data_IF_450479722047
#
_entry.id   IF_450479722047
#
_cell.length_a   1.000
_cell.length_b   1.000
_cell.length_c   1.000
_cell.angle_alpha   90.00
_cell.angle_beta   90.00
_cell.angle_gamma   90.00
#
_symmetry.space_group_name_H-M   'P 1'
#
loop_
_entity.id
_entity.type
_entity.pdbx_description
1 polymer ?
#
# COMPACT_ATOMS: atom_id res chain seq x y z
N UNK A 1 -15.12 -29.65 -46.65
CA UNK A 1 -14.87 -28.44 -45.82
C UNK A 1 -15.10 -28.40 -43.90
N UNK A 2 -16.06 -29.09 -43.62
CA UNK A 2 -16.21 -29.41 -42.13
C UNK A 2 -15.38 -29.61 -41.16
N UNK A 3 -14.32 -30.46 -41.59
CA UNK A 3 -13.16 -31.10 -40.77
C UNK A 3 -12.35 -30.06 -40.79
N UNK A 4 -11.85 -29.11 -41.47
CA UNK A 4 -11.17 -27.20 -41.46
C UNK A 4 -12.06 -26.70 -40.58
N UNK A 5 -13.12 -26.20 -40.55
CA UNK A 5 -13.95 -25.55 -39.36
C UNK A 5 -13.48 -25.72 -38.29
N UNK A 6 -13.73 -27.66 -38.03
CA UNK A 6 -13.77 -27.55 -36.47
C UNK A 6 -12.52 -27.84 -36.17
N UNK A 7 -11.07 -27.75 -36.62
CA UNK A 7 -9.75 -27.85 -36.50
C UNK A 7 -9.40 -26.26 -36.30
N UNK A 8 -10.13 -25.17 -37.04
CA UNK A 8 -9.93 -23.65 -36.60
C UNK A 8 -10.84 -23.18 -35.31
N UNK A 9 -12.08 -24.06 -35.27
CA UNK A 9 -12.91 -23.39 -34.29
C UNK A 9 -12.10 -23.82 -33.05
N UNK A 10 -11.27 -25.06 -32.78
CA UNK A 10 -10.55 -25.88 -31.52
C UNK A 10 -9.11 -24.59 -31.04
N UNK A 11 -8.79 -24.75 -32.76
CA UNK A 11 -7.67 -23.61 -32.33
C UNK A 11 -7.85 -22.60 -31.54
N UNK A 12 -8.56 -21.37 -32.25
CA UNK A 12 -9.72 -20.65 -31.69
C UNK A 12 -9.89 -20.73 -29.98
N UNK A 13 -10.13 -22.08 -29.33
CA UNK A 13 -10.87 -22.25 -28.19
C UNK A 13 -9.89 -21.95 -27.51
N UNK A 14 -8.76 -22.86 -28.16
CA UNK A 14 -7.22 -23.12 -27.21
C UNK A 14 -6.74 -21.87 -27.22
N UNK A 15 -6.51 -20.75 -28.28
CA UNK A 15 -5.80 -20.03 -28.12
C UNK A 15 -6.92 -18.38 -26.85
N UNK A 16 -7.81 -18.50 -27.16
CA UNK A 16 -8.43 -17.60 -26.05
C UNK A 16 -8.38 -18.60 -24.56
N UNK A 17 -8.79 -19.37 -24.42
CA UNK A 17 -8.51 -19.92 -23.14
C UNK A 17 -6.87 -19.99 -22.74
N UNK A 18 -6.07 -20.47 -23.35
CA UNK A 18 -5.18 -19.89 -23.11
C UNK A 18 -4.34 -18.75 -22.40
N UNK A 19 -4.97 -17.34 -23.47
CA UNK A 19 -5.00 -16.21 -23.09
C UNK A 19 -5.46 -15.76 -21.59
N UNK A 20 -6.68 -16.26 -21.33
CA UNK A 20 -7.67 -16.19 -20.34
C UNK A 20 -6.91 -16.44 -19.35
N UNK A 21 -6.39 -18.50 -19.47
CA UNK A 21 -5.37 -18.66 -17.76
C UNK A 21 -3.96 -17.73 -17.92
N UNK A 22 -3.15 -17.23 -18.80
CA UNK A 22 -2.20 -16.45 -18.55
C UNK A 22 -2.48 -15.15 -18.14
N UNK A 23 -3.60 -14.76 -18.49
CA UNK A 23 -4.12 -13.03 -17.49
C UNK A 23 -4.53 -13.41 -16.17
N UNK A 24 -5.25 -14.27 -15.95
CA UNK A 24 -5.69 -14.87 -14.39
C UNK A 24 -4.14 -15.01 -13.54
N UNK A 25 -3.28 -15.98 -14.47
CA UNK A 25 -2.31 -16.10 -13.48
C UNK A 25 -1.29 -15.42 -13.12
N UNK A 26 -1.30 -14.27 -14.68
CA UNK A 26 -0.39 -12.12 -14.05
C UNK A 26 -1.02 -11.69 -13.60
N UNK A 27 -2.85 -11.65 -13.03
CA UNK A 27 -3.41 -11.05 -12.54
C UNK A 27 -2.88 -10.14 -10.96
N UNK A 28 -2.25 -11.38 -10.58
CA UNK A 28 -1.53 -11.64 -9.28
C UNK A 28 -0.28 -11.12 -8.76
N UNK A 29 0.52 -10.72 -10.28
CA UNK A 29 1.73 -9.57 -10.05
C UNK A 29 1.43 -8.52 -11.04
N UNK A 30 0.02 -7.53 -11.07
CA UNK A 30 -0.24 -6.23 -10.53
C UNK A 30 0.38 -5.96 -9.91
N UNK A 31 1.08 -5.38 -9.56
CA UNK A 31 2.39 -4.67 -8.43
C UNK A 31 1.56 -3.85 -8.15
N UNK A 32 1.35 -3.63 -6.47
CA UNK A 32 0.87 -3.06 -5.80
C UNK A 32 0.74 -1.67 -5.87
N UNK A 33 -0.36 -1.20 -6.32
CA UNK A 33 -0.33 0.35 -6.84
C UNK A 33 -0.76 1.44 -5.39
N UNK A 34 -0.09 2.21 -5.69
CA UNK A 34 -0.82 3.47 -4.61
C UNK A 34 -1.84 3.57 -4.78
N UNK A 35 -2.58 3.72 -3.51
CA UNK A 35 -4.01 4.55 -3.26
C UNK A 35 -3.75 5.69 -3.42
N UNK A 36 -4.32 6.64 -4.72
CA UNK A 36 -3.73 7.80 -4.69
C UNK A 36 -4.54 8.65 -4.10
N UNK A 37 -6.09 7.90 -3.97
CA UNK A 37 -7.26 9.13 -3.30
C UNK A 37 -6.80 8.62 -1.39
N UNK A 38 -6.59 7.39 -1.15
CA UNK A 38 -5.74 7.41 0.44
C UNK A 38 -4.40 8.19 0.35
N UNK A 39 -4.12 8.61 -0.46
CA UNK A 39 -2.98 9.44 0.00
C UNK A 39 -2.89 10.64 0.10
N UNK A 40 -4.05 11.38 -0.87
CA UNK A 40 -4.43 12.95 -0.56
C UNK A 40 -5.21 13.00 0.29
N UNK A 41 -6.16 11.99 0.82
CA UNK A 41 -7.22 11.86 1.96
C UNK A 41 -5.64 12.27 3.31
N UNK A 42 -5.29 11.12 3.37
CA UNK A 42 -4.07 11.48 4.52
C UNK A 42 -3.21 12.83 4.28
N UNK A 43 -2.62 12.95 3.57
CA UNK A 43 -2.07 14.17 3.38
C UNK A 43 -2.87 15.33 3.84
N UNK A 44 -3.75 15.57 3.23
CA UNK A 44 -4.87 16.91 3.63
C UNK A 44 -5.36 16.87 4.85
N UNK A 45 -5.59 14.88 6.05
CA UNK A 45 -6.07 15.00 7.00
C UNK A 45 -4.76 15.34 7.75
N UNK A 46 -3.49 15.11 7.80
CA UNK A 46 -2.17 15.82 8.19
C UNK A 46 -2.10 17.31 8.10
N UNK A 47 -2.30 18.16 7.10
CA UNK A 47 -1.93 19.22 7.35
C UNK A 47 -3.61 20.15 8.02
N UNK A 48 -4.81 19.08 8.20
CA UNK A 48 -5.66 19.57 8.66
C UNK A 48 -5.59 19.37 10.54
N UNK A 49 -5.07 18.33 10.57
CA UNK A 49 -4.78 18.08 12.34
C UNK A 49 -3.57 19.08 12.74
N UNK A 50 -2.80 19.55 11.75
CA UNK A 50 -1.71 20.44 12.34
C UNK A 50 -2.27 21.65 12.38
N UNK A 51 -3.34 22.70 11.60
CA UNK A 51 -3.69 23.41 11.56
C UNK A 51 -4.77 23.48 12.75
N UNK A 52 -5.30 22.41 13.13
CA UNK A 52 -6.29 22.44 14.46
C UNK A 52 -5.83 22.00 15.77
N UNK A 53 -5.12 21.85 15.46
CA UNK A 53 -4.73 21.02 16.97
C UNK A 53 -5.11 19.80 17.46
N UNK A 54 -5.75 18.80 16.21
CA UNK A 54 -6.25 17.79 16.55
C UNK A 54 -5.68 16.37 16.02
N UNK A 55 -5.80 15.31 17.27
CA UNK A 55 -5.26 13.67 17.08
C UNK A 55 -5.82 13.76 15.05
N UNK A 56 -4.88 12.72 14.36
CA UNK A 56 -5.40 12.35 13.09
C UNK A 56 -5.28 10.92 13.45
N UNK A 57 -6.54 9.93 13.08
CA UNK A 57 -7.35 8.33 13.23
C UNK A 57 -6.60 8.07 11.87
N UNK A 58 -5.71 7.29 11.50
CA UNK A 58 -5.79 6.38 10.26
C UNK A 58 -6.74 5.52 10.03
N UNK A 59 -7.27 4.79 11.19
CA UNK A 59 -8.81 4.19 11.33
C UNK A 59 -9.97 5.20 10.47
N UNK A 60 -10.22 6.07 10.97
CA UNK A 60 -11.22 7.09 10.49
C UNK A 60 -11.06 7.14 8.55
N UNK A 61 -9.06 7.61 8.49
CA UNK A 61 -9.48 7.73 7.29
C UNK A 61 -9.25 6.96 6.23
N UNK A 62 -8.77 5.34 6.48
CA UNK A 62 -9.58 4.16 5.88
C UNK A 62 -10.03 3.44 6.45
N UNK A 63 -11.51 3.66 6.02
CA UNK A 63 -12.32 2.64 6.88
C UNK A 63 -12.81 1.63 5.98
N UNK A 64 -12.03 0.41 5.41
CA UNK A 64 -12.02 -0.53 5.30
C UNK A 64 -10.98 -1.44 5.76
N UNK A 65 -11.36 -2.66 5.51
CA UNK A 65 -10.35 -3.55 6.71
C UNK A 65 -9.01 -3.34 6.66
N UNK A 66 -8.36 -3.45 7.37
CA UNK A 66 -6.76 -3.41 7.46
C UNK A 66 -6.48 -4.01 8.97
N UNK A 67 -5.42 -4.59 9.47
CA UNK A 67 -5.47 -4.69 10.72
C UNK A 67 -3.65 -4.01 11.57
N UNK A 68 -2.73 -3.74 10.88
CA UNK A 68 -1.51 -3.15 11.03
C UNK A 68 -1.53 -2.84 9.85
N UNK A 69 -0.34 -1.16 10.01
CA UNK A 69 0.48 -0.32 9.39
C UNK A 69 1.67 -0.48 9.42
N UNK A 70 2.48 -0.36 8.23
CA UNK A 70 4.24 -0.23 8.31
C UNK A 70 3.96 1.04 7.82
N UNK A 71 5.32 1.65 8.75
CA UNK A 71 5.49 3.22 8.64
C UNK A 71 7.13 3.38 8.20
N UNK A 72 7.12 3.31 6.77
CA UNK A 72 8.55 3.25 6.06
C UNK A 72 9.18 4.18 5.88
N UNK A 73 10.30 4.58 6.25
CA UNK A 73 11.03 5.72 6.27
C UNK A 73 12.14 6.25 4.90
N UNK A 74 12.10 7.36 4.27
CA UNK A 74 12.52 7.74 3.43
C UNK A 74 13.90 6.64 3.59
N UNK A 75 14.58 6.35 1.82
CA UNK A 75 15.73 5.57 2.11
C UNK A 75 15.42 4.34 2.39
N UNK A 76 14.73 3.95 2.94
CA UNK A 76 14.50 2.37 2.85
C UNK A 76 14.65 1.57 2.45
N UNK A 77 16.39 0.37 2.15
CA UNK A 77 16.03 -0.33 0.64
C UNK A 77 15.07 -1.23 0.49
N UNK A 78 14.47 -1.29 -0.81
CA UNK A 78 13.34 -2.64 -0.81
C UNK A 78 13.84 -4.31 -0.34
N UNK A 79 14.93 -4.15 -0.19
CA UNK A 79 15.27 -5.55 0.83
C UNK A 79 14.83 -5.86 2.29
N UNK A 80 14.80 -4.35 2.58
CA UNK A 80 14.69 -4.48 4.06
C UNK A 80 12.60 -4.67 4.33
N UNK A 81 12.24 -3.92 3.42
CA UNK A 81 11.06 -3.70 2.90
C UNK A 81 10.39 -5.44 2.79
N UNK A 82 11.04 -6.36 2.28
CA UNK A 82 10.43 -7.44 1.27
C UNK A 82 11.04 -8.30 2.66
N UNK A 83 11.82 -8.03 3.59
CA UNK A 83 12.46 -8.80 4.18
C UNK A 83 11.21 -8.41 5.79
N UNK A 84 10.65 -7.46 5.45
CA UNK A 84 9.64 -7.09 6.57
C UNK A 84 8.01 -7.79 6.22
N UNK A 85 8.06 -7.81 4.73
CA UNK A 85 6.42 -8.51 4.07
C UNK A 85 6.62 -9.69 4.26
N UNK A 86 7.77 -10.56 4.12
CA UNK A 86 7.94 -12.12 4.22
C UNK A 86 7.59 -12.35 2.55
N UNK A 87 8.10 -11.61 2.11
CA UNK A 87 8.17 -11.99 0.31
C UNK A 87 8.82 -10.94 -0.62
N UNK A 88 9.20 -11.09 -1.82
CA UNK A 88 10.18 -10.18 -2.57
C UNK A 88 8.75 -8.68 -2.57
N UNK A 89 9.71 -7.51 -1.91
CA UNK A 89 9.16 -6.48 -3.20
C UNK A 89 9.86 -5.96 -3.76
N UNK A 90 9.10 -5.73 -5.00
CA UNK A 90 9.22 -5.10 -6.38
C UNK A 90 8.90 -3.48 -6.47
N UNK A 91 8.81 -3.15 -5.38
CA UNK A 91 8.84 -1.55 -5.36
C UNK A 91 7.25 -1.20 -6.39
N UNK A 92 7.27 -0.19 -5.93
CA UNK A 92 5.79 1.09 -6.60
C UNK A 92 6.48 1.70 -7.32
N UNK A 93 6.04 1.70 -8.32
CA UNK A 93 6.99 2.61 -9.94
C UNK A 93 6.55 3.93 -9.17
N UNK A 94 7.38 5.12 -8.91
CA UNK A 94 7.17 6.29 -8.45
C UNK A 94 7.50 6.89 -6.76
N UNK A 95 8.31 5.72 -6.19
CA UNK A 95 8.63 5.86 -4.65
C UNK A 95 9.88 6.03 -4.45
N UNK A 96 10.45 7.62 -4.83
CA UNK A 96 12.15 8.02 -4.30
C UNK A 96 12.28 8.87 -3.52
N UNK A 97 10.76 9.46 -3.62
CA UNK A 97 11.04 10.65 -2.19
C UNK A 97 9.53 10.71 -1.32
N UNK A 98 9.56 10.86 -0.03
CA UNK A 98 8.98 10.69 0.58
C UNK A 98 8.61 9.30 1.66
N UNK A 99 7.36 9.36 3.09
CA UNK A 99 7.21 8.31 3.76
C UNK A 99 6.25 7.73 3.28
N UNK A 100 6.43 6.04 3.34
CA UNK A 100 5.36 5.60 3.07
C UNK A 100 4.57 4.13 3.84
N UNK A 101 3.28 4.38 3.64
CA UNK A 101 2.67 3.28 4.75
C UNK A 101 1.95 2.26 4.02
N UNK A 102 2.03 1.25 4.27
CA UNK A 102 1.71 -0.22 3.78
C UNK A 102 0.63 -0.97 4.64
N UNK A 103 -0.75 -0.60 4.37
CA UNK A 103 -2.22 -0.97 5.38
C UNK A 103 -1.76 -2.72 5.08
N UNK A 104 -1.96 -3.73 5.94
CA UNK A 104 -1.98 -4.86 6.01
C UNK A 104 -3.16 -5.44 6.39
N UNK A 105 -3.27 -7.02 5.90
CA UNK A 105 -4.68 -7.55 6.71
C UNK A 105 -4.00 -8.44 7.73
N UNK A 106 -4.90 -9.18 8.33
CA UNK A 106 -4.30 -10.17 9.41
C UNK A 106 -3.79 -11.09 9.23
N UNK A 107 -3.90 -11.74 8.07
CA UNK A 107 -2.73 -12.50 7.59
C UNK A 107 -1.46 -12.34 6.95
N UNK A 108 -1.34 -10.88 6.56
CA UNK A 108 0.08 -10.16 6.25
C UNK A 108 -0.13 -9.76 5.11
N UNK A 109 -0.97 -9.84 4.34
CA UNK A 109 -0.97 -9.29 2.87
C UNK A 109 -1.45 -8.17 2.91
N UNK A 110 -0.88 -7.30 1.82
CA UNK A 110 -0.79 -5.48 1.69
C UNK A 110 -2.56 -5.38 1.14
N UNK A 111 -2.58 -5.06 1.97
CA UNK A 111 -4.47 -4.17 1.88
C UNK A 111 -4.13 -3.37 0.96
N UNK A 112 -3.47 -1.70 1.21
CA UNK A 112 -2.94 -1.07 0.30
C UNK A 112 -1.58 -0.44 0.74
N UNK A 113 -1.54 0.48 -0.17
CA UNK A 113 -0.55 1.30 -0.06
C UNK A 113 -0.52 3.09 -0.24
N UNK A 114 0.02 3.58 0.67
CA UNK A 114 -0.11 5.00 1.11
C UNK A 114 1.18 6.08 0.74
N UNK A 115 1.73 7.02 0.25
CA UNK A 115 2.25 8.09 -0.02
C UNK A 115 2.49 9.42 0.59
N UNK A 116 2.56 9.28 1.38
CA UNK A 116 2.61 10.51 2.35
C UNK A 116 2.97 11.88 1.53
N UNK A 117 2.34 12.72 1.20
CA UNK A 117 3.01 14.33 0.27
C UNK A 117 3.35 15.06 0.28
N UNK A 118 3.17 15.37 1.75
CA UNK A 118 3.26 16.78 2.98
C UNK A 118 4.52 16.88 3.11
N UNK A 119 5.29 17.65 3.67
CA UNK A 119 6.11 18.18 3.66
C UNK A 119 6.79 17.84 5.36
N UNK A 120 6.06 17.02 6.09
CA UNK A 120 6.37 16.56 7.18
C UNK A 120 7.09 15.23 7.70
N UNK A 121 7.51 14.57 8.65
CA UNK A 121 8.17 13.64 8.35
C UNK A 121 7.15 12.94 9.80
N UNK A 122 7.31 11.35 9.85
CA UNK A 122 7.05 10.33 10.95
C UNK A 122 8.36 10.54 12.02
N UNK A 123 7.52 10.74 13.60
CA UNK A 123 8.92 10.86 14.52
C UNK A 123 8.39 9.70 15.31
N UNK A 124 9.45 9.92 16.66
CA UNK A 124 8.94 8.60 17.31
C UNK A 124 8.56 7.26 17.20
N UNK A 125 8.74 6.67 16.22
CA UNK A 125 9.02 5.23 14.95
C UNK A 125 9.80 5.10 15.35
N UNK A 126 10.30 3.51 15.22
CA UNK A 126 11.27 2.91 14.91
C UNK A 126 11.44 3.08 13.20
N UNK A 127 13.02 3.05 13.03
CA UNK A 127 13.35 3.07 12.19
C UNK A 127 14.76 2.49 11.59
N UNK A 128 14.17 1.46 10.47
CA UNK A 128 13.92 2.23 9.34
C UNK A 128 12.71 2.23 8.95
N UNK A 129 12.08 1.09 9.82
CA UNK A 129 10.13 0.27 9.32
C UNK A 129 9.80 0.11 11.05
N UNK A 130 8.53 1.28 11.42
CA UNK A 130 7.92 1.01 12.46
C UNK A 130 6.32 -0.22 11.78
N UNK A 131 6.15 -0.90 13.06
CA UNK A 131 5.04 -1.36 12.82
C UNK A 131 3.95 -0.88 13.87
N UNK A 132 2.75 -0.52 13.35
CA UNK A 132 1.50 -0.50 14.56
C UNK A 132 0.45 -1.27 13.84
N UNK A 133 -0.20 -1.41 15.28
CA UNK A 133 -1.67 -1.97 14.90
C UNK A 133 -2.84 -0.97 14.77
N UNK A 134 -4.03 -1.73 14.01
CA UNK A 134 -4.74 -0.18 13.56
C UNK A 134 -5.15 0.58 14.79
N UNK A 135 -5.38 -0.06 15.76
CA UNK A 135 -5.64 0.37 16.78
C UNK A 135 -4.78 1.51 17.73
N UNK A 136 -3.76 1.38 17.10
CA UNK A 136 -2.68 2.33 17.70
C UNK A 136 -2.11 3.45 16.70
N UNK A 137 -2.57 3.38 15.36
CA UNK A 137 -2.59 4.22 14.20
C UNK A 137 -3.36 5.41 14.36
N UNK A 138 -3.40 6.02 15.71
CA UNK A 138 -3.54 7.49 15.85
C UNK A 138 -2.17 8.28 15.98
N UNK A 139 -2.52 9.65 15.36
CA UNK A 139 -1.12 10.26 15.69
C UNK A 139 -1.10 11.63 15.61
N UNK A 140 -0.32 12.54 16.94
CA UNK A 140 -0.23 13.92 16.93
C UNK A 140 0.23 14.59 15.78
N UNK A 141 -0.10 15.34 15.40
CA UNK A 141 0.66 16.51 14.31
C UNK A 141 1.13 17.47 14.88
N UNK A 142 2.50 17.65 14.89
CA UNK A 142 2.84 19.32 15.65
C UNK A 142 4.16 19.95 14.64
N UNK A 143 3.73 20.87 13.83
CA UNK A 143 4.13 21.32 13.07
C UNK A 143 4.45 20.43 11.54
N UNK A 144 5.60 20.08 11.64
CA UNK A 144 6.10 19.00 10.32
C UNK A 144 6.31 17.52 10.80
N UNK A 145 5.88 17.41 12.44
CA UNK A 145 6.50 16.01 12.94
C UNK A 145 5.27 15.23 13.40
N UNK A 146 5.09 13.93 12.28
CA UNK A 146 3.64 13.26 12.68
C UNK A 146 4.18 11.78 13.86
N UNK A 147 3.97 11.68 15.28
CA UNK A 147 3.85 11.00 15.98
C UNK A 147 2.78 10.26 16.31
N UNK A 148 3.02 9.03 16.52
CA UNK A 148 1.96 8.17 17.59
C UNK A 148 1.32 8.53 18.63
N UNK A 149 0.68 8.62 18.61
CA UNK A 149 -0.17 9.13 20.09
C UNK A 149 0.29 8.14 21.30
N UNK A 150 0.80 8.25 22.12
CA UNK A 150 1.39 7.00 23.18
C UNK A 150 -0.32 6.87 24.17
N UNK A 151 -0.87 5.82 24.64
CA UNK A 151 -1.82 4.76 24.88
C UNK A 151 -1.85 5.58 26.61
#
# INVERSE_FOLDING_TARGET
>A
MTRALIAVGAALALLVGGLALAVFLTRDEDGIQVDNLLSEDFTREVASADTNGTDLDLGAIAPFEWSRVLVIQPGTPDAEISRRLGYEWTGVLGFETGEKLILLNRDGSVSRFLDYRGNGRFGGVETPIAELARDDAVFRVDGLVITPKER
#
